data_IF_663275444602
#
_entry.id   IF_663275444602
#
_cell.length_a   1.000
_cell.length_b   1.000
_cell.length_c   1.000
_cell.angle_alpha   90.00
_cell.angle_beta   90.00
_cell.angle_gamma   90.00
#
_symmetry.space_group_name_H-M   'P 1'
#
loop_
_entity.id
_entity.type
_entity.pdbx_description
1 polymer ?
#
# COMPACT_ATOMS: atom_id res chain seq x y z
N UNK A 1 -1.62 11.10 -0.38
CA UNK A 1 -2.09 10.39 0.23
C UNK A 1 -3.74 11.75 0.36
N UNK A 2 -4.65 11.22 0.18
CA UNK A 2 -5.73 11.97 -0.41
C UNK A 2 -6.35 11.41 1.22
N UNK A 3 -6.84 12.40 1.69
CA UNK A 3 -8.28 12.19 3.42
C UNK A 3 -9.32 12.83 3.19
N UNK A 4 -10.62 12.01 3.26
CA UNK A 4 -11.52 11.85 3.04
C UNK A 4 -12.44 11.26 4.31
N UNK A 5 -13.05 13.12 4.96
CA UNK A 5 -13.91 12.52 6.44
C UNK A 5 -15.25 11.71 6.13
N UNK A 6 -15.86 10.57 7.08
CA UNK A 6 -16.98 10.22 6.86
C UNK A 6 -18.09 10.81 6.66
N UNK A 7 -19.30 10.71 5.86
CA UNK A 7 -20.22 11.08 5.80
C UNK A 7 -21.54 10.24 5.61
N UNK A 8 -22.29 10.44 6.83
CA UNK A 8 -23.37 9.10 7.17
C UNK A 8 -24.31 9.16 5.83
N UNK A 9 -24.68 9.76 5.64
CA UNK A 9 -25.49 10.04 4.29
C UNK A 9 -24.97 9.22 2.77
N UNK A 10 -23.58 9.16 2.74
CA UNK A 10 -22.72 9.35 1.69
C UNK A 10 -21.40 8.72 2.09
N UNK A 11 -21.37 7.63 2.50
CA UNK A 11 -20.17 7.07 3.31
C UNK A 11 -18.79 6.75 1.99
N UNK A 12 -17.82 7.66 2.28
CA UNK A 12 -16.98 7.37 0.83
C UNK A 12 -16.32 5.92 0.59
N UNK A 13 -16.17 5.26 1.67
CA UNK A 13 -15.72 3.87 1.60
C UNK A 13 -15.93 2.51 2.25
N UNK A 14 -16.16 1.45 2.18
CA UNK A 14 -16.57 0.47 3.44
C UNK A 14 -15.25 -0.24 3.83
N UNK A 15 -15.30 -0.85 4.77
CA UNK A 15 -13.98 -1.25 5.32
C UNK A 15 -14.62 -3.73 5.17
N UNK A 16 -15.80 -3.55 4.63
CA UNK A 16 -16.10 -4.90 4.22
C UNK A 16 -15.95 -5.83 3.49
N UNK A 17 -15.55 -7.08 3.67
CA UNK A 17 -14.88 -8.31 3.14
C UNK A 17 -13.37 -7.80 3.11
N UNK A 18 -12.63 -6.66 4.29
CA UNK A 18 -11.37 -6.28 3.70
C UNK A 18 -10.83 -6.99 5.55
N UNK A 19 -9.34 -7.25 5.40
CA UNK A 19 -9.10 -7.90 6.82
C UNK A 19 -8.43 -6.76 7.97
N UNK A 20 -8.63 -6.41 8.84
CA UNK A 20 -7.82 -5.93 9.70
C UNK A 20 -6.81 -6.03 10.07
N UNK A 21 -5.30 -5.57 9.92
CA UNK A 21 -4.45 -6.18 10.30
C UNK A 21 -3.31 -5.77 11.51
N UNK A 22 -3.75 -4.42 12.09
CA UNK A 22 -3.12 -3.62 12.63
C UNK A 22 -4.13 -2.22 13.49
N UNK A 23 -3.99 -2.36 14.51
CA UNK A 23 -4.18 -0.96 15.69
C UNK A 23 -3.12 -0.19 16.13
N UNK A 24 -2.75 1.18 15.53
CA UNK A 24 -1.92 1.85 16.54
C UNK A 24 -2.45 3.52 16.95
N UNK A 25 -2.10 3.19 18.56
CA UNK A 25 -3.01 4.14 19.60
C UNK A 25 -2.03 5.23 19.65
N UNK A 26 -2.32 6.32 19.14
CA UNK A 26 -1.68 8.04 19.53
C UNK A 26 -2.73 8.61 20.29
N UNK A 27 -2.85 8.61 21.65
CA UNK A 27 -3.41 9.85 22.13
C UNK A 27 -4.64 9.14 22.01
N UNK A 28 -5.77 10.39 21.62
CA UNK A 28 -6.96 10.09 21.51
C UNK A 28 -7.23 9.96 19.98
N UNK A 29 -6.65 9.16 18.70
CA UNK A 29 -6.54 8.82 17.98
C UNK A 29 -5.85 7.49 17.68
N UNK A 30 -6.64 6.82 16.60
CA UNK A 30 -6.48 5.18 16.52
C UNK A 30 -6.09 4.99 15.10
N UNK A 31 -4.96 4.64 14.88
CA UNK A 31 -5.77 4.15 12.95
C UNK A 31 -5.82 2.75 12.52
N UNK A 32 -6.67 2.01 12.12
CA UNK A 32 -6.91 0.83 11.80
C UNK A 32 -6.11 0.60 10.06
N UNK A 33 -5.29 -0.39 10.37
CA UNK A 33 -4.62 -0.67 9.21
C UNK A 33 -5.52 -2.16 8.49
N UNK A 34 -5.37 -2.11 7.38
CA UNK A 34 -6.11 -3.50 6.59
C UNK A 34 -5.30 -4.33 5.81
N UNK A 35 -5.29 -5.11 5.06
CA UNK A 35 -3.87 -5.87 4.75
C UNK A 35 -4.22 -5.65 3.14
N UNK A 36 -5.39 -4.76 2.41
CA UNK A 36 -5.33 -4.66 1.22
C UNK A 36 -6.93 -3.32 1.26
N UNK A 37 -6.41 -2.30 2.09
CA UNK A 37 -7.14 -1.22 2.07
C UNK A 37 -8.35 -0.91 2.15
N UNK A 38 -9.18 -0.41 1.28
CA UNK A 38 -10.71 -0.09 1.63
C UNK A 38 -11.58 -0.15 0.31
N UNK A 39 -12.33 -0.35 0.29
CA UNK A 39 -13.44 -0.19 -1.04
C UNK A 39 -14.31 1.08 -0.92
N UNK A 40 -13.84 1.89 -2.51
CA UNK A 40 -15.06 2.68 -2.97
C UNK A 40 -16.12 2.46 -3.20
N UNK A 41 -17.62 3.00 -2.31
CA UNK A 41 -18.58 2.84 -1.79
C UNK A 41 -19.91 3.07 -3.31
N UNK A 42 -18.94 3.91 -4.50
CA UNK A 42 -19.21 4.41 -5.65
C UNK A 42 -18.81 3.54 -6.76
N UNK A 43 -19.67 3.62 -7.67
CA UNK A 43 -19.21 3.30 -9.35
C UNK A 43 -17.87 3.54 -9.94
N UNK A 44 -16.46 3.18 -10.02
CA UNK A 44 -16.56 1.61 -10.17
C UNK A 44 -16.45 0.11 -8.80
N UNK A 45 -16.92 1.09 -7.95
CA UNK A 45 -16.39 0.47 -6.59
C UNK A 45 -14.90 0.07 -6.51
N UNK A 46 -13.76 0.42 -7.37
CA UNK A 46 -12.53 -0.12 -6.69
C UNK A 46 -12.09 -0.35 -5.79
N UNK A 47 -11.40 -1.43 -4.53
CA UNK A 47 -10.83 -1.74 -3.93
C UNK A 47 -9.25 -0.50 -4.31
N UNK A 48 -9.10 0.11 -3.08
CA UNK A 48 -7.92 0.76 -2.99
C UNK A 48 -7.03 0.78 -1.85
N UNK A 49 -5.45 1.31 -1.86
CA UNK A 49 -4.92 0.79 -0.48
C UNK A 49 -4.93 2.19 0.29
N UNK A 50 -4.97 2.07 1.73
CA UNK A 50 -5.07 2.71 2.39
C UNK A 50 -5.17 2.62 4.20
N UNK A 51 -5.74 3.23 4.76
CA UNK A 51 -5.91 2.77 6.43
C UNK A 51 -7.21 3.64 6.73
N UNK A 52 -7.76 3.25 8.09
CA UNK A 52 -8.49 4.59 8.30
C UNK A 52 -8.17 5.35 9.71
N UNK A 53 -8.55 6.53 9.76
CA UNK A 53 -8.36 7.24 11.37
C UNK A 53 -9.30 7.46 11.94
N UNK A 54 -9.38 7.10 13.22
CA UNK A 54 -10.70 7.67 14.09
C UNK A 54 -10.29 8.61 15.11
N UNK A 55 -10.56 9.58 15.19
CA UNK A 55 -9.84 10.80 16.16
C UNK A 55 -11.29 11.19 17.43
N UNK A 56 -10.68 11.85 18.33
CA UNK A 56 -11.41 11.99 19.22
C UNK A 56 -12.08 10.70 20.34
N UNK A 57 -11.29 10.04 20.26
CA UNK A 57 -11.47 8.73 20.94
C UNK A 57 -11.90 9.15 22.40
N UNK A 58 -12.85 8.49 22.84
CA UNK A 58 -13.48 7.85 24.37
C UNK A 58 -12.95 6.33 24.81
N UNK A 59 -12.21 6.18 25.36
CA UNK A 59 -11.61 5.51 25.28
C UNK A 59 -12.06 3.83 26.74
N UNK A 60 -12.87 5.14 27.38
CA UNK A 60 -13.90 4.13 28.62
C UNK A 60 -15.07 3.96 28.19
N UNK A 61 -15.20 4.25 26.80
CA UNK A 61 -16.68 3.14 25.81
C UNK A 61 -16.46 2.47 24.60
N UNK A 62 -15.23 2.27 24.46
CA UNK A 62 -13.99 1.42 23.48
C UNK A 62 -14.43 -0.02 24.29
N UNK A 63 -14.65 -0.78 22.77
CA UNK A 63 -15.15 -2.50 23.37
C UNK A 63 -14.74 -3.25 22.39
N UNK A 64 -14.69 -4.46 22.96
CA UNK A 64 -14.42 -5.55 21.85
C UNK A 64 -15.14 -7.05 22.64
N UNK A 65 -15.67 -7.78 22.08
CA UNK A 65 -16.44 -8.68 21.93
C UNK A 65 -16.06 -9.99 21.46
N UNK A 66 -15.59 -10.93 22.46
CA UNK A 66 -15.47 -12.16 21.41
C UNK A 66 -16.36 -13.27 22.25
N UNK A 67 -16.72 -14.28 21.05
CA UNK A 67 -18.13 -15.13 21.39
C UNK A 67 -17.15 -16.31 21.11
N UNK A 68 -17.78 -17.29 21.98
CA UNK A 68 -17.33 -18.68 22.37
C UNK A 68 -17.95 -19.17 21.11
N UNK A 69 -17.47 -20.69 20.37
CA UNK A 69 -17.63 -21.35 19.69
C UNK A 69 -17.22 -21.58 18.30
N UNK A 70 -18.31 -22.25 17.35
CA UNK A 70 -17.87 -21.89 15.91
C UNK A 70 -18.74 -21.05 14.84
N UNK A 71 -18.43 -20.15 14.32
CA UNK A 71 -18.73 -19.36 13.26
C UNK A 71 -20.24 -19.85 12.85
N UNK A 72 -21.40 -18.96 12.87
CA UNK A 72 -23.07 -19.24 12.49
C UNK A 72 -23.72 -19.85 13.26
N UNK A 73 -23.42 -19.82 14.47
CA UNK A 73 -24.28 -20.39 16.10
C UNK A 73 -25.49 -19.54 15.91
N UNK A 74 -26.33 -20.47 15.77
CA UNK A 74 -28.08 -19.96 16.37
C UNK A 74 -28.24 -20.75 17.54
N UNK A 75 -28.70 -19.22 18.78
CA UNK A 75 -29.02 -19.64 20.17
C UNK A 75 -28.25 -18.77 21.49
N UNK A 76 -28.31 -19.16 22.37
CA UNK A 76 -27.51 -18.80 23.26
C UNK A 76 -26.31 -18.62 22.91
N UNK A 77 -25.38 -17.70 23.09
CA UNK A 77 -24.35 -17.77 23.33
C UNK A 77 -23.37 -17.24 24.27
N UNK A 78 -22.21 -17.36 24.29
CA UNK A 78 -21.39 -17.25 25.48
C UNK A 78 -20.12 -16.03 25.15
N UNK A 79 -19.28 -15.38 25.96
CA UNK A 79 -18.22 -14.69 25.32
C UNK A 79 -17.28 -14.06 26.32
N UNK A 80 -16.44 -13.11 25.98
CA UNK A 80 -15.71 -11.97 26.45
C UNK A 80 -15.99 -10.83 25.91
N UNK A 81 -16.11 -10.08 26.91
CA UNK A 81 -16.16 -8.65 26.74
C UNK A 81 -15.29 -8.02 27.22
N UNK A 82 -13.91 -6.79 26.44
CA UNK A 82 -13.37 -6.48 27.38
C UNK A 82 -12.88 -5.06 26.66
N UNK A 83 -12.09 -4.20 26.85
CA UNK A 83 -11.88 -2.88 26.87
C UNK A 83 -10.64 -2.91 25.25
N UNK A 84 -11.16 -1.97 24.38
CA UNK A 84 -10.69 -1.73 22.96
C UNK A 84 -8.86 -1.94 23.23
N UNK A 85 -8.25 -1.27 24.09
CA UNK A 85 -6.96 -1.50 24.57
C UNK A 85 -6.41 -2.90 24.81
N UNK A 86 -7.27 -3.93 25.75
CA UNK A 86 -6.89 -4.91 26.05
C UNK A 86 -6.58 -5.64 24.68
N UNK A 87 -7.71 -5.61 24.04
CA UNK A 87 -7.69 -6.47 22.99
C UNK A 87 -6.79 -6.07 21.69
N UNK A 88 -6.55 -5.06 21.51
CA UNK A 88 -5.28 -4.87 20.70
C UNK A 88 -3.82 -5.15 21.18
N UNK A 89 -3.70 -5.17 22.59
CA UNK A 89 -2.69 -5.46 23.39
C UNK A 89 -2.60 -7.33 23.52
N UNK A 90 -3.75 -7.68 23.51
CA UNK A 90 -3.92 -9.25 23.46
C UNK A 90 -3.52 -9.82 22.26
N UNK A 91 -3.97 -9.47 21.01
CA UNK A 91 -4.59 -10.06 19.91
C UNK A 91 -3.60 -9.37 18.43
N UNK A 92 -3.08 -7.74 18.25
CA UNK A 92 -2.71 -7.20 17.31
C UNK A 92 -1.01 -7.50 18.05
N UNK A 93 -0.69 -6.82 19.21
CA UNK A 93 0.51 -6.64 19.10
C UNK A 93 1.79 -7.32 18.70
N UNK A 94 1.40 -8.34 19.04
CA UNK A 94 2.55 -9.43 18.11
C UNK A 94 2.58 -9.81 16.62
N UNK A 95 1.63 -9.00 15.86
CA UNK A 95 1.38 -9.36 14.51
C UNK A 95 1.26 -10.31 13.66
N UNK A 96 0.41 -10.87 14.19
CA UNK A 96 -0.40 -12.34 13.72
C UNK A 96 -1.39 -12.73 14.43
N UNK A 97 -2.33 -11.94 14.29
CA UNK A 97 -3.65 -11.76 14.26
C UNK A 97 -4.42 -11.27 12.93
N UNK A 98 -5.40 -11.34 12.40
CA UNK A 98 -6.82 -10.39 11.43
C UNK A 98 -7.39 -10.73 11.91
N UNK A 99 -8.32 -9.49 11.62
CA UNK A 99 -9.56 -9.45 11.56
C UNK A 99 -10.35 -9.12 10.96
N UNK A 100 -11.16 -10.14 10.10
CA UNK A 100 -11.76 -10.28 8.87
C UNK A 100 -13.18 -9.65 8.95
N UNK A 101 -13.61 -7.98 8.14
CA UNK A 101 -14.72 -7.48 8.58
C UNK A 101 -15.90 -8.07 7.88
N UNK A 102 -16.86 -8.10 8.28
CA UNK A 102 -17.91 -8.57 7.64
C UNK A 102 -19.42 -7.40 7.40
N UNK A 103 -19.10 -6.31 8.47
CA UNK A 103 -19.92 -5.94 8.07
C UNK A 103 -19.71 -4.20 8.96
N UNK A 104 -19.58 -2.89 8.81
CA UNK A 104 -19.07 -1.86 9.16
C UNK A 104 -20.65 -0.70 9.64
N UNK A 105 -20.50 -0.64 10.88
CA UNK A 105 -21.52 1.18 10.99
C UNK A 105 -21.48 2.01 11.87
N UNK A 106 -21.53 3.07 11.16
CA UNK A 106 -20.86 4.31 12.21
C UNK A 106 -23.04 5.05 12.76
N UNK A 107 -22.78 4.63 13.90
CA UNK A 107 -24.27 6.17 14.39
C UNK A 107 -24.16 6.00 15.66
N UNK A 108 -24.55 7.55 16.15
CA UNK A 108 -24.43 7.90 17.55
C UNK A 108 -22.81 8.07 18.37
N UNK A 109 -21.89 8.21 17.18
CA UNK A 109 -20.40 8.33 17.62
C UNK A 109 -19.95 6.65 17.62
N UNK A 110 -20.58 6.00 17.87
CA UNK A 110 -20.09 4.77 17.82
C UNK A 110 -19.82 3.96 16.41
N UNK A 111 -18.39 3.63 16.07
CA UNK A 111 -17.80 2.93 15.03
C UNK A 111 -18.46 1.74 15.57
N UNK A 112 -19.07 0.36 14.76
CA UNK A 112 -18.98 -0.61 15.37
C UNK A 112 -18.71 -1.76 13.92
N UNK A 113 -17.83 -2.76 14.38
CA UNK A 113 -17.12 -3.37 13.25
C UNK A 113 -17.40 -4.71 13.50
N UNK A 114 -18.03 -5.74 12.88
CA UNK A 114 -18.37 -7.03 13.10
C UNK A 114 -17.28 -7.73 12.26
N UNK A 115 -17.40 -9.02 12.32
CA UNK A 115 -16.64 -10.03 11.67
C UNK A 115 -16.08 -11.31 12.78
N UNK A 116 -14.79 -12.00 12.17
CA UNK A 116 -14.09 -12.33 12.29
C UNK A 116 -12.58 -12.64 12.80
N UNK A 117 -12.06 -12.56 13.93
CA UNK A 117 -10.80 -12.74 14.93
C UNK A 117 -10.27 -14.05 14.58
N UNK A 118 -9.04 -13.82 13.54
CA UNK A 118 -8.20 -14.98 13.59
C UNK A 118 -6.58 -14.59 14.35
N UNK A 119 -6.07 -15.73 15.01
CA UNK A 119 -4.92 -15.44 15.45
C UNK A 119 -4.17 -17.03 16.04
N UNK A 120 -3.05 -17.31 15.33
CA UNK A 120 -2.48 -18.78 15.47
C UNK A 120 -3.12 -19.65 16.07
N UNK A 121 -3.96 -19.46 14.98
CA UNK A 121 -5.04 -20.99 15.34
C UNK A 121 -6.24 -21.07 16.10
N UNK A 122 -6.70 -20.00 16.33
CA UNK A 122 -7.98 -19.34 17.02
C UNK A 122 -8.71 -18.60 16.16
N UNK A 123 -9.81 -18.97 15.83
CA UNK A 123 -10.57 -18.41 14.98
C UNK A 123 -12.20 -18.11 15.67
N UNK A 124 -12.38 -17.14 15.80
CA UNK A 124 -13.92 -17.02 16.30
C UNK A 124 -14.87 -15.40 16.38
N UNK A 125 -15.88 -15.08 15.94
CA UNK A 125 -16.90 -14.18 16.36
C UNK A 125 -16.32 -13.14 17.05
N UNK A 126 -16.19 -11.44 16.15
CA UNK A 126 -15.55 -10.64 16.78
C UNK A 126 -16.62 -9.80 16.73
N UNK A 127 -16.84 -8.57 17.38
CA UNK A 127 -17.53 -7.25 17.25
C UNK A 127 -16.33 -6.21 17.97
N UNK A 128 -16.11 -5.47 17.31
CA UNK A 128 -15.58 -4.34 17.81
C UNK A 128 -16.05 -2.89 17.88
N UNK A 129 -16.78 -2.39 19.56
CA UNK A 129 -17.18 -0.61 19.22
C UNK A 129 -16.41 0.32 19.75
N UNK A 130 -16.02 1.58 18.72
CA UNK A 130 -15.23 2.10 19.20
C UNK A 130 -16.11 3.66 19.31
N UNK A 131 -15.88 4.39 20.37
CA UNK A 131 -16.46 5.43 20.34
C UNK A 131 -15.47 6.92 20.04
N UNK A 132 -16.16 7.49 19.41
CA UNK A 132 -15.05 8.19 18.04
C UNK A 132 -16.04 9.51 17.70
N UNK A 133 -15.24 10.55 17.57
CA UNK A 133 -16.02 11.94 17.17
C UNK A 133 -16.25 12.06 15.51
N UNK A 134 -15.04 11.55 14.96
CA UNK A 134 -14.40 11.78 13.49
C UNK A 134 -13.75 9.96 13.13
N UNK A 135 -14.36 9.53 11.70
CA UNK A 135 -13.61 9.01 11.01
C UNK A 135 -13.37 9.27 9.70
N UNK A 136 -11.82 9.38 9.51
CA UNK A 136 -10.84 9.69 8.27
C UNK A 136 -10.18 8.51 7.48
N UNK A 137 -10.98 8.84 6.27
CA UNK A 137 -10.34 7.54 5.09
C UNK A 137 -9.11 8.31 4.57
N UNK A 138 -8.00 7.83 4.60
CA UNK A 138 -6.83 7.95 4.09
C UNK A 138 -6.75 7.01 3.33
N UNK A 139 -7.28 7.31 1.85
CA UNK A 139 -6.54 6.08 0.64
C UNK A 139 -4.72 6.65 0.05
N UNK A 140 -4.20 6.02 0.22
CA UNK A 140 -3.07 6.34 -0.26
C UNK A 140 -2.97 7.02 -1.93
N UNK A 141 -2.16 7.65 -2.63
CA UNK A 141 -1.99 8.03 -3.96
C UNK A 141 -2.41 6.97 -4.72
N UNK A 142 -3.43 6.72 -5.48
CA UNK A 142 -3.65 6.20 -6.65
C UNK A 142 -2.23 6.01 -7.06
N UNK A 143 -1.96 4.51 -7.78
CA UNK A 143 -0.85 4.15 -8.44
C UNK A 143 -1.19 5.35 -9.38
N UNK A 144 -2.09 5.60 -9.82
CA UNK A 144 -1.69 6.21 -11.59
C UNK A 144 -2.05 8.13 -11.18
N UNK A 145 -2.67 8.38 -10.20
CA UNK A 145 -2.39 9.47 -9.20
C UNK A 145 -0.93 10.28 -8.74
N UNK A 146 -0.19 9.05 -8.39
CA UNK A 146 1.69 9.19 -8.11
C UNK A 146 1.93 10.65 -9.27
N UNK A 147 2.72 11.21 -8.58
CA UNK A 147 3.85 11.93 -9.67
C UNK A 147 4.71 11.92 -10.51
N UNK A 148 4.75 12.02 -11.63
CA UNK A 148 5.76 11.70 -12.63
C UNK A 148 6.72 12.71 -12.34
N UNK A 149 7.93 12.21 -12.45
CA UNK A 149 8.88 12.96 -11.77
C UNK A 149 10.14 12.50 -12.95
N UNK A 150 10.84 13.47 -13.38
CA UNK A 150 11.84 13.57 -14.37
C UNK A 150 13.06 12.87 -14.17
N UNK A 151 13.70 12.00 -14.38
CA UNK A 151 15.14 11.29 -14.35
C UNK A 151 16.14 11.16 -15.69
N UNK A 152 17.57 11.23 -15.39
CA UNK A 152 17.93 10.88 -16.95
C UNK A 152 18.71 9.44 -16.50
N UNK A 153 18.63 8.49 -17.88
CA UNK A 153 19.48 7.90 -17.70
C UNK A 153 20.64 7.93 -18.90
N UNK A 154 21.51 6.95 -18.58
CA UNK A 154 22.26 6.87 -19.76
C UNK A 154 23.23 5.11 -19.16
N UNK A 155 23.28 4.47 -20.74
CA UNK A 155 24.46 3.60 -20.87
C UNK A 155 25.62 3.88 -21.03
N UNK A 156 25.98 3.16 -23.02
CA UNK A 156 26.86 3.43 -24.01
C UNK A 156 26.99 4.35 -24.60
N UNK A 157 25.42 5.24 -24.36
CA UNK A 157 25.18 6.09 -24.95
C UNK A 157 24.47 7.65 -24.99
N UNK A 158 24.07 8.13 -25.76
CA UNK A 158 23.43 9.95 -25.28
C UNK A 158 22.68 9.73 -23.87
N UNK A 159 22.66 10.64 -22.96
CA UNK A 159 22.08 10.46 -21.64
C UNK A 159 20.03 10.66 -22.24
N UNK A 160 19.29 10.06 -21.67
CA UNK A 160 17.53 10.84 -22.48
C UNK A 160 16.92 10.48 -20.90
N UNK A 161 16.16 11.67 -20.68
CA UNK A 161 15.35 12.24 -20.26
C UNK A 161 14.54 11.49 -19.95
N UNK A 162 13.68 10.82 -18.94
CA UNK A 162 12.19 10.09 -19.08
C UNK A 162 11.70 10.63 -17.98
N UNK A 163 10.20 10.32 -17.98
CA UNK A 163 9.27 10.64 -17.04
C UNK A 163 8.61 9.47 -16.50
N UNK A 164 8.77 9.19 -15.39
CA UNK A 164 8.97 7.68 -14.38
C UNK A 164 8.09 8.08 -13.19
N UNK A 165 7.20 7.52 -12.59
CA UNK A 165 6.38 7.19 -11.10
C UNK A 165 7.31 8.01 -10.50
N UNK A 166 7.18 8.68 -9.51
CA UNK A 166 8.05 9.44 -8.67
C UNK A 166 8.49 8.79 -7.71
N UNK A 167 8.03 7.77 -7.03
CA UNK A 167 8.83 6.71 -6.26
C UNK A 167 9.72 5.71 -7.01
N UNK A 168 9.97 5.80 -8.19
CA UNK A 168 11.30 5.56 -8.99
C UNK A 168 12.53 6.45 -8.96
N UNK A 169 12.02 7.83 -9.35
CA UNK A 169 12.70 8.58 -9.21
C UNK A 169 13.00 9.16 -8.04
N UNK A 170 12.76 8.66 -6.89
CA UNK A 170 12.70 9.27 -5.18
C UNK A 170 14.38 8.10 -4.78
N UNK A 171 13.92 6.77 -5.43
CA UNK A 171 14.84 5.96 -4.92
C UNK A 171 15.40 5.43 -6.96
N UNK A 172 15.72 6.00 -7.42
CA UNK A 172 16.56 5.68 -9.06
C UNK A 172 17.35 4.67 -8.39
N UNK A 173 18.39 4.74 -8.07
CA UNK A 173 19.39 3.95 -7.38
C UNK A 173 19.01 2.66 -7.02
N UNK A 174 17.98 2.10 -6.14
CA UNK A 174 17.79 1.04 -6.03
C UNK A 174 17.01 0.19 -7.13
N UNK A 175 16.51 0.86 -7.76
CA UNK A 175 15.53 -0.02 -8.75
C UNK A 175 16.40 0.16 -10.46
N UNK A 176 17.35 1.02 -10.37
CA UNK A 176 18.13 0.10 -11.67
C UNK A 176 19.24 -0.87 -11.16
N UNK A 177 19.75 -0.80 -9.59
CA UNK A 177 20.87 -1.45 -9.29
C UNK A 177 20.05 -3.05 -9.45
N UNK A 178 18.59 -3.14 -8.73
CA UNK A 178 17.80 -4.38 -8.89
C UNK A 178 17.50 -4.89 -9.93
N UNK A 179 17.22 -3.98 -11.01
CA UNK A 179 17.01 -4.48 -12.32
C UNK A 179 18.23 -5.02 -13.58
N UNK A 180 19.44 -4.60 -12.61
CA UNK A 180 20.69 -4.66 -13.67
C UNK A 180 21.29 -6.13 -13.15
N UNK A 181 21.35 -6.44 -11.63
CA UNK A 181 21.68 -7.18 -11.03
C UNK A 181 20.98 -8.77 -11.05
N UNK A 182 19.64 -7.98 -10.62
CA UNK A 182 18.21 -9.18 -10.52
C UNK A 182 17.67 -9.88 -11.97
N UNK A 183 17.00 -8.97 -12.49
CA UNK A 183 15.80 -9.08 -13.53
C UNK A 183 17.16 -9.43 -14.93
N UNK A 184 17.89 -8.61 -15.09
CA UNK A 184 18.72 -8.75 -15.80
C UNK A 184 19.48 -10.46 -16.54
N UNK A 185 19.57 -10.88 -15.41
CA UNK A 185 20.03 -12.20 -15.14
C UNK A 185 19.26 -13.72 -15.28
N UNK A 186 17.99 -13.35 -14.35
CA UNK A 186 16.98 -14.16 -13.43
C UNK A 186 15.73 -14.00 -14.16
N UNK A 187 15.48 -13.04 -15.00
CA UNK A 187 14.19 -12.64 -15.71
C UNK A 187 13.64 -13.53 -16.72
N UNK A 188 12.56 -13.48 -17.34
CA UNK A 188 11.88 -14.11 -18.17
C UNK A 188 13.14 -14.54 -19.39
N UNK A 189 12.78 -16.09 -20.08
CA UNK A 189 13.62 -16.37 -20.90
C UNK A 189 15.19 -15.33 -21.56
N UNK A 190 15.91 -15.26 -20.24
CA UNK A 190 17.48 -14.92 -20.43
C UNK A 190 17.48 -14.04 -21.80
N UNK A 191 16.94 -13.05 -21.81
CA UNK A 191 16.27 -11.68 -23.09
C UNK A 191 17.82 -11.00 -23.48
N UNK A 192 18.08 -10.68 -22.28
CA UNK A 192 19.37 -10.32 -22.10
C UNK A 192 20.81 -10.75 -22.19
N UNK A 193 20.50 -12.06 -22.13
CA UNK A 193 21.69 -12.94 -21.78
C UNK A 193 22.50 -13.37 -23.23
N UNK A 194 23.40 -12.68 -23.63
CA UNK A 194 24.34 -13.51 -24.43
C UNK A 194 25.59 -13.87 -24.55
N UNK A 195 26.20 -15.36 -25.37
CA UNK A 195 26.96 -16.22 -25.23
C UNK A 195 28.08 -15.00 -26.00
N UNK A 196 29.09 -14.64 -24.78
CA UNK A 196 30.58 -14.31 -25.62
C UNK A 196 32.06 -14.95 -25.10
N UNK A 197 32.52 -15.10 -26.28
CA UNK A 197 33.24 -16.99 -25.94
C UNK A 197 32.63 -17.78 -25.26
N UNK A 198 33.27 -18.50 -24.25
CA UNK A 198 32.94 -19.14 -23.03
C UNK A 198 31.91 -19.19 -21.75
N UNK A 199 31.76 -17.37 -21.98
CA UNK A 199 30.66 -16.50 -20.97
C UNK A 199 29.76 -16.25 -21.17
N UNK A 200 28.74 -16.08 -20.40
CA UNK A 200 27.49 -15.00 -20.51
C UNK A 200 27.36 -13.40 -20.16
N UNK A 201 27.37 -12.87 -20.97
CA UNK A 201 27.33 -11.48 -20.77
C UNK A 201 25.71 -11.02 -21.30
N UNK A 202 25.35 -9.93 -20.25
CA UNK A 202 24.49 -9.22 -19.98
C UNK A 202 24.19 -8.07 -21.36
N UNK A 203 23.49 -7.86 -21.96
CA UNK A 203 23.33 -7.20 -22.93
C UNK A 203 22.19 -6.39 -22.98
N UNK A 204 21.78 -5.32 -22.62
CA UNK A 204 20.89 -4.12 -21.89
C UNK A 204 21.19 -2.41 -22.33
N UNK A 205 19.97 -2.00 -22.42
CA UNK A 205 19.92 -0.30 -22.48
C UNK A 205 19.40 0.82 -21.28
N UNK A 206 18.77 2.16 -20.91
CA UNK A 206 18.26 2.44 -20.35
C UNK A 206 16.85 2.16 -20.88
N UNK A 207 16.96 2.21 -22.52
CA UNK A 207 15.41 1.15 -22.62
C UNK A 207 14.61 0.34 -22.27
N UNK A 208 15.73 -0.76 -22.22
CA UNK A 208 15.20 -2.19 -21.54
C UNK A 208 14.83 -2.14 -19.66
N UNK A 209 15.38 -0.99 -19.02
CA UNK A 209 15.15 -0.65 -18.01
C UNK A 209 13.78 0.23 -17.78
N UNK A 210 13.35 0.91 -19.01
CA UNK A 210 12.04 1.70 -18.89
C UNK A 210 11.47 0.31 -19.01
N UNK A 211 11.32 -0.43 -20.19
CA UNK A 211 10.53 -0.96 -20.34
C UNK A 211 10.00 -2.59 -19.14
N UNK A 212 11.39 -2.60 -18.49
CA UNK A 212 11.22 -3.40 -17.30
C UNK A 212 10.35 -2.58 -16.09
N UNK A 213 10.27 -1.27 -15.98
CA UNK A 213 9.31 -0.69 -15.36
C UNK A 213 7.80 -0.54 -15.71
N UNK A 214 7.53 -0.81 -17.12
CA UNK A 214 6.43 -0.34 -17.78
C UNK A 214 5.32 -1.68 -18.01
N UNK A 215 6.34 -3.29 -17.82
CA UNK A 215 5.48 -4.51 -18.28
C UNK A 215 5.45 -4.87 -16.75
N UNK A 216 6.62 -4.81 -15.44
CA UNK A 216 6.90 -5.28 -14.31
C UNK A 216 6.22 -4.81 -12.87
N UNK A 217 6.81 -3.57 -13.21
CA UNK A 217 6.60 -3.01 -12.07
C UNK A 217 5.35 -1.42 -11.75
N UNK A 218 5.18 -1.12 -12.76
CA UNK A 218 4.55 -0.30 -13.07
C UNK A 218 3.42 -0.07 -14.28
N UNK A 219 2.54 -1.27 -14.97
CA UNK A 219 1.75 -1.11 -15.45
C UNK A 219 0.90 -0.53 -16.26
N UNK A 220 0.49 0.23 -15.05
CA UNK A 220 -0.56 1.59 -14.92
C UNK A 220 -0.02 2.57 -14.99
N UNK A 221 1.10 2.99 -14.85
CA UNK A 221 1.84 4.04 -14.51
C UNK A 221 3.10 4.17 -15.44
N UNK A 222 3.03 4.21 -16.85
CA UNK A 222 3.67 3.98 -17.60
C UNK A 222 4.91 5.23 -17.94
N UNK A 223 6.43 4.93 -17.70
CA UNK A 223 7.17 5.93 -17.70
C UNK A 223 7.63 5.86 -19.28
N UNK A 224 7.75 7.31 -19.72
CA UNK A 224 7.84 7.60 -21.10
C UNK A 224 9.14 8.68 -21.09
N UNK A 225 10.02 8.36 -22.42
CA UNK A 225 11.33 9.07 -22.96
C UNK A 225 10.31 10.57 -23.51
N UNK A 226 10.90 11.64 -22.48
CA UNK A 226 10.38 13.46 -22.96
C UNK A 226 11.53 13.02 -23.96
N UNK A 227 12.76 13.48 -23.88
CA UNK A 227 13.78 13.88 -25.24
C UNK A 227 15.26 13.22 -24.47
N UNK A 228 16.20 13.24 -26.18
CA UNK A 228 17.69 12.98 -25.69
C UNK A 228 18.58 14.12 -25.70
N UNK A 229 18.59 14.52 -24.41
CA UNK A 229 19.74 15.57 -23.63
C UNK A 229 21.33 15.37 -23.81
N UNK A 230 21.97 14.37 -24.92
CA UNK A 230 23.17 14.22 -25.63
C UNK A 230 23.87 14.16 -24.71
N UNK A 231 25.16 14.52 -24.70
CA UNK A 231 26.81 13.75 -24.20
C UNK A 231 26.79 14.92 -22.64
N UNK A 232 26.94 14.64 -21.67
CA UNK A 232 27.92 16.11 -21.02
C UNK A 232 29.21 15.54 -20.60
N UNK A 233 30.00 15.97 -21.34
CA UNK A 233 31.92 16.15 -21.13
C UNK A 233 31.89 16.68 -20.05
N UNK A 234 31.50 18.15 -19.81
CA UNK A 234 31.77 19.07 -18.92
C UNK A 234 30.41 18.91 -17.75
N UNK A 235 30.32 18.48 -18.13
CA UNK A 235 29.23 17.75 -16.43
C UNK A 235 27.70 18.20 -16.87
N UNK A 236 27.08 18.00 -15.90
CA UNK A 236 25.71 18.08 -15.80
C UNK A 236 24.65 19.50 -16.05
N UNK A 237 24.27 20.15 -17.44
CA UNK A 237 23.82 21.18 -17.33
C UNK A 237 23.04 21.61 -16.32
N UNK A 238 23.02 22.94 -15.90
CA UNK A 238 21.93 23.81 -14.53
C UNK A 238 20.83 23.32 -14.63
N UNK A 239 20.41 23.30 -15.90
CA UNK A 239 18.64 23.63 -16.36
C UNK A 239 18.32 21.42 -15.42
N UNK A 240 19.18 20.74 -15.57
CA UNK A 240 19.29 19.31 -15.10
C UNK A 240 20.10 19.16 -13.68
N UNK A 241 20.83 19.90 -13.25
CA UNK A 241 21.58 20.03 -11.88
C UNK A 241 20.67 19.03 -10.81
N UNK A 242 18.88 19.43 -10.71
CA UNK A 242 18.22 18.63 -9.61
C UNK A 242 17.34 17.59 -10.08
N UNK A 243 17.92 16.80 -11.00
CA UNK A 243 17.34 15.93 -11.98
C UNK A 243 17.79 14.61 -11.56
N UNK A 244 17.57 13.32 -10.83
CA UNK A 244 17.87 12.07 -10.58
C UNK A 244 18.85 11.83 -11.58
N UNK A 245 20.26 10.98 -11.37
CA UNK A 245 20.53 10.29 -13.00
C UNK A 245 21.19 8.85 -12.32
N UNK A 246 21.03 8.29 -12.95
CA UNK A 246 22.12 6.82 -13.22
C UNK A 246 22.52 6.51 -14.59
N UNK A 247 23.78 6.02 -14.75
CA UNK A 247 24.27 5.45 -15.52
C UNK A 247 24.91 3.72 -15.39
N UNK A 248 24.21 2.85 -16.21
CA UNK A 248 24.53 1.75 -15.92
C UNK A 248 25.73 1.27 -16.75
#
# INVERSE_FOLDING_TARGET
MKRTSYNRNDPPYSLHDMNITDFEIDGDRLTIKTQSGMVKTKSPYSQVDGYIELNGIDWDFCYAYIFDGFTGNIGAFSGKKMFLKDFIENYFKDGNAGFSVMDENFGFNTLCITGYLSKKGFFGECTVEINCGEIVYCEDANEDDRPMKEIILSADGERTLYSVPADVADNLEEHCIKFATEYVWHGPNAKFLRLCGNQYVAMFDDKDFIDYLNEELFPQMRSKKIETVGFFDDGIPSKYKNIPWFNF
#
